data_IF_391062190028
#
_entry.id   IF_391062190028
#
_cell.length_a   1.000
_cell.length_b   1.000
_cell.length_c   1.000
_cell.angle_alpha   90.00
_cell.angle_beta   90.00
_cell.angle_gamma   90.00
#
_symmetry.space_group_name_H-M   'P 1'
#
loop_
_entity.id
_entity.type
_entity.pdbx_description
1 polymer ?
#
# COMPACT_ATOMS: atom_id res chain seq x y z
N UNK A 1 4.62 -14.61 2.46
CA UNK A 1 4.01 -14.26 3.38
C UNK A 1 2.90 -13.65 4.00
N UNK A 2 2.59 -14.10 5.21
CA UNK A 2 1.68 -13.75 6.04
C UNK A 2 0.98 -12.60 5.47
N UNK A 3 -0.15 -12.44 4.91
CA UNK A 3 -1.28 -11.33 5.09
C UNK A 3 -2.68 -11.17 5.71
N UNK A 4 -2.93 -10.37 6.36
CA UNK A 4 -4.42 -9.92 6.33
C UNK A 4 -5.28 -10.09 4.66
N UNK A 5 -6.20 -10.78 4.67
CA UNK A 5 -6.87 -10.73 3.60
C UNK A 5 -8.40 -10.73 3.57
N UNK A 6 -8.72 -9.65 2.98
CA UNK A 6 -10.58 -9.31 3.03
C UNK A 6 -10.92 -9.84 2.35
N UNK A 7 -11.87 -10.94 2.33
CA UNK A 7 -12.40 -11.56 1.14
C UNK A 7 -13.57 -11.51 0.56
N UNK A 8 -14.11 -10.40 1.47
CA UNK A 8 -15.48 -9.55 1.40
C UNK A 8 -16.27 -9.27 2.63
N UNK A 9 -16.96 -7.95 2.65
CA UNK A 9 -17.83 -7.56 3.50
C UNK A 9 -17.51 -8.49 4.94
N UNK A 10 -17.05 -8.28 5.99
CA UNK A 10 -16.87 -9.25 7.25
C UNK A 10 -16.18 -10.38 7.41
N UNK A 11 -15.60 -10.80 6.15
CA UNK A 11 -15.05 -11.77 6.33
C UNK A 11 -13.47 -11.47 5.12
N UNK A 12 -12.95 -12.17 6.41
CA UNK A 12 -11.67 -11.90 6.54
C UNK A 12 -10.64 -12.83 7.12
N UNK A 13 -9.11 -12.90 6.66
CA UNK A 13 -8.80 -13.76 6.94
C UNK A 13 -7.43 -13.67 7.17
N UNK A 14 -6.14 -15.23 8.03
CA UNK A 14 -4.65 -14.42 6.72
C UNK A 14 -4.19 -15.62 6.43
N UNK A 15 -3.65 -15.00 5.28
CA UNK A 15 -2.88 -15.81 4.14
C UNK A 15 -1.44 -15.79 3.90
N UNK A 16 -1.20 -17.02 3.57
CA UNK A 16 -0.21 -16.84 3.00
C UNK A 16 -0.08 -16.72 1.53
N UNK A 17 0.65 -15.10 1.51
CA UNK A 17 0.31 -14.81 -0.02
C UNK A 17 2.29 -14.34 -1.19
N UNK A 18 2.09 -14.85 -1.75
CA UNK A 18 3.30 -14.16 -2.57
C UNK A 18 3.95 -13.18 -2.04
N UNK A 19 5.44 -12.84 -1.80
CA UNK A 19 5.96 -11.19 -1.79
C UNK A 19 6.18 -10.51 -3.27
N UNK A 20 5.51 -9.65 -3.52
CA UNK A 20 5.28 -8.88 -4.41
C UNK A 20 6.76 -8.84 -5.29
N UNK A 21 7.13 -8.55 -6.35
CA UNK A 21 8.11 -7.97 -6.75
C UNK A 21 7.85 -6.21 -7.50
N UNK A 22 9.28 -5.36 -6.83
CA UNK A 22 8.67 -4.11 -7.55
C UNK A 22 8.72 -3.48 -8.64
N UNK A 23 8.12 -3.05 -9.20
CA UNK A 23 7.81 -2.46 -10.69
C UNK A 23 8.90 -1.05 -10.97
N UNK A 24 9.13 -0.70 -12.35
CA UNK A 24 9.54 0.52 -12.35
C UNK A 24 9.40 1.51 -11.88
N UNK A 25 10.41 2.41 -11.08
CA UNK A 25 10.51 3.25 -10.04
C UNK A 25 10.18 3.09 -8.75
N UNK A 26 9.31 1.61 -8.65
CA UNK A 26 8.87 1.22 -7.49
C UNK A 26 9.93 0.63 -6.11
N UNK A 27 9.55 0.65 -5.10
CA UNK A 27 10.47 0.25 -4.03
C UNK A 27 9.16 -0.81 -3.50
N UNK A 28 10.24 -2.35 -3.02
CA UNK A 28 9.46 -3.18 -2.36
C UNK A 28 10.17 -2.77 -0.54
N UNK A 29 9.11 -2.76 0.53
CA UNK A 29 9.10 -2.44 1.74
C UNK A 29 9.08 -3.29 2.64
N UNK A 30 9.79 -4.02 3.50
CA UNK A 30 10.13 -5.12 4.74
C UNK A 30 8.89 -3.69 5.85
N UNK A 31 7.42 -4.09 5.55
CA UNK A 31 6.54 -3.20 6.79
C UNK A 31 7.33 -3.77 7.90
N UNK A 32 7.47 -2.68 9.17
CA UNK A 32 7.86 -3.18 10.33
C UNK A 32 6.98 -2.58 11.46
N UNK A 33 5.68 -1.79 11.02
CA UNK A 33 5.08 -1.48 11.93
C UNK A 33 3.36 -0.92 11.18
N UNK A 34 2.19 -0.90 11.52
CA UNK A 34 1.17 -0.97 10.84
C UNK A 34 0.04 0.05 11.58
N UNK A 35 -0.33 0.87 11.36
CA UNK A 35 -1.22 1.61 11.93
C UNK A 35 -2.74 1.01 11.53
N UNK A 36 -3.60 1.19 12.33
CA UNK A 36 -5.27 0.72 12.06
C UNK A 36 -5.49 1.86 11.93
N UNK A 37 -6.58 2.33 10.83
CA UNK A 37 -7.04 3.57 10.72
C UNK A 37 -8.62 3.35 10.85
N UNK A 38 -9.78 4.20 10.90
CA UNK A 38 -10.64 4.68 11.06
C UNK A 38 -11.89 4.13 9.96
N UNK A 39 -10.50 3.86 8.65
CA UNK A 39 -11.28 3.85 7.54
C UNK A 39 -10.84 2.01 7.14
N UNK A 40 -10.20 1.37 8.44
CA UNK A 40 -9.86 -0.08 7.68
C UNK A 40 -11.23 -0.31 8.30
N UNK A 41 -12.00 -0.42 9.33
CA UNK A 41 -12.87 -0.44 9.94
C UNK A 41 -14.33 -0.48 8.93
N UNK A 42 -14.53 0.70 8.26
CA UNK A 42 -15.57 1.11 7.60
C UNK A 42 -14.60 0.05 5.91
N UNK A 43 -13.91 0.02 5.52
CA UNK A 43 -13.75 -1.23 4.77
C UNK A 43 -14.17 -2.74 4.78
N UNK A 44 -13.82 -3.27 5.99
CA UNK A 44 -13.97 -4.46 6.85
C UNK A 44 -15.26 -4.72 6.47
N UNK A 45 -16.06 -3.51 7.53
CA UNK A 45 -17.76 -3.38 7.42
C UNK A 45 -18.47 -3.15 5.73
N UNK A 46 -17.19 -3.19 4.87
CA UNK A 46 -18.00 -2.81 3.39
C UNK A 46 -18.88 -1.69 2.98
N UNK A 47 -18.72 -0.55 4.32
CA UNK A 47 -19.75 0.71 3.90
C UNK A 47 -19.50 0.96 2.87
N UNK A 48 -18.57 0.66 2.20
CA UNK A 48 -18.38 1.88 0.54
C UNK A 48 -18.89 1.26 -0.21
N UNK A 49 -20.17 0.49 -0.25
CA UNK A 49 -20.48 -0.55 -1.67
C UNK A 49 -20.55 0.15 -3.06
N UNK A 50 -19.32 -0.12 -4.05
CA UNK A 50 -19.48 -0.06 -5.59
C UNK A 50 -18.53 1.49 -5.64
N UNK A 51 -17.89 1.94 -4.39
CA UNK A 51 -16.99 2.77 -4.86
C UNK A 51 -15.42 2.46 -4.20
N UNK A 52 -15.54 1.77 -3.17
CA UNK A 52 -13.95 1.28 -2.56
C UNK A 52 -14.16 0.11 -1.35
N UNK A 53 -13.38 -0.95 -1.24
CA UNK A 53 -12.66 -1.20 -2.45
C UNK A 53 -13.27 -1.11 -3.72
N UNK A 54 -12.96 -1.17 -4.89
CA UNK A 54 -13.78 -1.26 -6.08
C UNK A 54 -14.19 -3.07 -6.52
N UNK A 55 -13.07 -3.64 -5.54
CA UNK A 55 -13.25 -5.03 -5.66
C UNK A 55 -12.27 -6.14 -4.68
N UNK A 56 -13.20 -7.51 -4.21
CA UNK A 56 -12.20 -8.06 -3.40
C UNK A 56 -11.99 -8.96 -4.05
N UNK A 57 -10.66 -9.76 -3.29
CA UNK A 57 -10.19 -9.28 -2.25
C UNK A 57 -9.28 -8.89 -2.52
N UNK A 58 -9.25 -7.73 -0.78
CA UNK A 58 -7.81 -6.68 -0.85
C UNK A 58 -7.19 -6.99 0.24
N UNK A 59 -5.84 -6.59 0.52
CA UNK A 59 -5.31 -6.23 1.07
C UNK A 59 -5.16 -5.25 1.77
N UNK A 60 -5.70 -5.09 3.25
CA UNK A 60 -5.76 -3.49 3.49
C UNK A 60 -4.68 -2.71 4.76
N UNK A 61 -4.50 -1.70 4.53
CA UNK A 61 -3.25 -1.43 5.46
C UNK A 61 -2.59 -0.02 4.63
N UNK A 62 -2.66 0.96 5.24
CA UNK A 62 -2.21 2.46 4.63
C UNK A 62 -1.47 3.31 4.86
N UNK A 63 -1.42 3.45 6.66
CA UNK A 63 -0.86 3.90 7.53
C UNK A 63 0.31 2.82 7.83
N UNK A 64 1.52 2.90 7.80
CA UNK A 64 2.81 1.81 7.73
C UNK A 64 4.11 2.35 7.48
N UNK A 65 5.08 1.79 8.67
CA UNK A 65 6.79 2.50 8.56
C UNK A 65 7.30 0.90 8.11
N UNK A 66 8.57 0.89 7.52
CA UNK A 66 8.93 -0.04 7.27
C UNK A 66 10.87 0.19 6.42
N UNK A 67 11.13 -0.51 6.02
CA UNK A 67 12.60 -0.72 5.10
C UNK A 67 12.69 -1.09 3.83
N UNK A 68 13.57 -0.43 2.85
CA UNK A 68 13.42 -0.83 1.75
C UNK A 68 14.36 -2.16 1.33
N UNK A 69 14.14 -3.14 0.74
CA UNK A 69 14.31 -4.33 0.78
C UNK A 69 14.89 -4.77 -0.55
N UNK A 70 14.32 -4.09 -1.32
CA UNK A 70 14.61 -4.29 -2.76
C UNK A 70 13.89 -3.07 -3.87
N UNK A 71 14.51 -2.65 -4.91
CA UNK A 71 14.48 -1.49 -5.30
C UNK A 71 13.81 -1.86 -7.00
N UNK A 72 13.11 -1.84 -7.58
CA UNK A 72 12.81 -2.00 -8.75
C UNK A 72 13.75 -0.70 -9.71
N UNK A 73 13.22 -1.32 -11.31
CA UNK A 73 14.26 -0.52 -12.39
C UNK A 73 14.20 1.32 -12.44
N UNK A 74 14.91 2.00 -12.07
CA UNK A 74 15.24 3.45 -12.23
C UNK A 74 15.07 3.68 -10.59
N UNK A 75 14.55 2.80 -9.38
CA UNK A 75 14.14 3.62 -8.40
C UNK A 75 15.13 4.34 -7.55
N UNK A 76 16.26 3.56 -8.07
CA UNK A 76 17.96 4.13 -7.42
C UNK A 76 18.30 5.64 -7.74
N UNK A 77 17.61 6.59 -9.44
CA UNK A 77 17.40 7.68 -9.75
C UNK A 77 16.58 8.79 -8.92
N UNK A 78 15.50 7.92 -8.20
CA UNK A 78 15.17 8.90 -6.88
C UNK A 78 15.29 8.95 -5.69
N UNK A 79 16.85 8.57 -5.85
CA UNK A 79 17.98 8.26 -4.30
C UNK A 79 17.45 7.19 -3.37
N UNK A 80 16.63 6.53 -4.04
CA UNK A 80 16.32 5.24 -2.78
C UNK A 80 17.35 3.94 -2.62
N UNK A 81 17.40 4.03 -1.51
CA UNK A 81 18.35 2.92 -1.12
C UNK A 81 17.90 2.01 -0.23
N UNK A 82 18.30 0.42 -0.77
CA UNK A 82 18.24 -0.64 0.13
C UNK A 82 19.18 0.00 1.75
N UNK A 83 17.57 -0.73 2.89
CA UNK A 83 18.08 -0.37 4.19
C UNK A 83 17.33 1.17 4.59
N UNK A 84 16.82 1.90 3.14
CA UNK A 84 16.93 3.20 4.00
C UNK A 84 15.28 2.77 4.82
N UNK A 85 14.31 3.53 5.72
CA UNK A 85 13.79 3.79 6.70
C UNK A 85 12.85 4.96 5.86
N UNK A 86 11.76 4.27 6.14
CA UNK A 86 10.57 4.67 4.81
C UNK A 86 8.86 4.22 5.58
N UNK A 87 8.44 5.72 5.58
CA UNK A 87 7.05 5.33 5.84
C UNK A 87 5.68 5.87 4.49
N UNK A 88 4.97 4.86 4.79
CA UNK A 88 4.02 4.61 3.30
C UNK A 88 2.85 6.01 3.19
N UNK A 89 2.27 6.69 2.76
CA UNK A 89 1.28 7.51 2.93
C UNK A 89 0.11 6.97 1.38
N UNK A 90 -1.56 7.44 2.17
CA UNK A 90 -2.25 6.36 0.90
C UNK A 90 -2.55 7.12 -0.24
N UNK A 91 -2.38 8.23 -0.66
CA UNK A 91 -1.81 8.91 -1.61
C UNK A 91 -0.87 8.79 -2.94
N UNK A 92 -1.53 8.40 -3.81
CA UNK A 92 -0.42 7.94 -5.33
C UNK A 92 -0.94 9.21 -6.41
N UNK A 93 0.24 10.13 -6.44
CA UNK A 93 0.38 11.34 -7.13
C UNK A 93 0.50 11.14 -8.73
N UNK A 94 -0.71 10.95 -9.78
CA UNK A 94 0.14 10.72 -11.18
C UNK A 94 1.11 11.71 -11.68
N UNK A 95 1.23 12.96 -11.08
CA UNK A 95 2.65 13.64 -11.14
C UNK A 95 2.00 15.00 -12.66
N UNK A 96 0.94 14.18 -13.11
CA UNK A 96 0.68 15.00 -14.42
C UNK A 96 -0.28 16.04 -14.83
N UNK A 97 -1.65 15.74 -13.73
CA UNK A 97 -2.38 16.59 -13.51
C UNK A 97 -2.47 17.85 -13.22
N UNK A 98 -3.09 19.02 -13.25
CA UNK A 98 -3.38 19.93 -12.46
C UNK A 98 -3.13 20.53 -10.89
N UNK A 99 -3.73 19.32 -9.96
CA UNK A 99 -3.40 19.28 -8.80
C UNK A 99 -1.93 19.26 -8.32
N UNK A 100 -1.17 17.99 -9.07
CA UNK A 100 0.33 17.29 -8.84
C UNK A 100 1.10 18.77 -9.31
N UNK A 101 0.94 19.33 -10.59
CA UNK A 101 2.17 20.42 -10.79
C UNK A 101 1.88 21.35 -10.26
N UNK A 102 0.80 21.77 -9.44
CA UNK A 102 0.42 23.41 -8.21
C UNK A 102 0.55 22.49 -7.22
N UNK A 103 0.82 21.54 -6.99
CA UNK A 103 1.32 20.58 -5.55
C UNK A 103 0.24 20.69 -4.41
N UNK A 104 -0.59 20.70 -4.94
CA UNK A 104 -1.76 20.50 -4.39
C UNK A 104 -2.62 19.23 -4.22
#
# INVERSE_FOLDING_TARGET
MQALVVLAPERFEIQEVPVPAPGPMEVLCRVKAVSICGTDSHLIAGDYPGFWPPEFPIIPGHEWSGEIVELGPGAEKAGWKVGDRVAGTSHDACGVCQQCIEGR
#
